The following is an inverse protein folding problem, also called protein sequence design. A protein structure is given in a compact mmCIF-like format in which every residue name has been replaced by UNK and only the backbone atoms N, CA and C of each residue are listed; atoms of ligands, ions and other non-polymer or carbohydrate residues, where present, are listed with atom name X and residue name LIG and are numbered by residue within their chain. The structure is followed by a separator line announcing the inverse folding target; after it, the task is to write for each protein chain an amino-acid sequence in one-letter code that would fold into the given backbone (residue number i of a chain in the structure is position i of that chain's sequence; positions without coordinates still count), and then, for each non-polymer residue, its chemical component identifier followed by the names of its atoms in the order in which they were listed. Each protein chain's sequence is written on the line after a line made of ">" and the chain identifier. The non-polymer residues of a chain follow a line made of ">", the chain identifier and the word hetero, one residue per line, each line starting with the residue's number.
data_IF_188763241198
#
_entry.id   IF_188763241198
#
_cell.length_a   1.000
_cell.length_b   1.000
_cell.length_c   1.000
_cell.angle_alpha   90.00
_cell.angle_beta   90.00
_cell.angle_gamma   90.00
#
_symmetry.space_group_name_H-M   'P 1'
#
loop_
_entity.id
_entity.type
_entity.pdbx_description
1 polymer ?
#
# COMPACT_ATOMS: atom_id res chain seq x y z
N UNK A 1 8.65 12.02 -3.54
CA UNK A 1 9.52 10.81 -3.91
C UNK A 1 9.64 10.72 -5.58
N UNK A 2 10.81 10.62 -6.28
CA UNK A 2 10.41 10.63 -7.98
C UNK A 2 10.32 9.17 -8.14
N UNK A 3 9.24 8.55 -8.89
CA UNK A 3 9.14 7.34 -9.17
C UNK A 3 10.32 7.08 -10.24
N UNK A 4 11.30 6.00 -10.01
CA UNK A 4 12.21 5.36 -10.84
C UNK A 4 11.44 4.22 -12.01
N UNK A 5 11.58 5.61 -13.30
CA UNK A 5 10.82 5.07 -14.58
C UNK A 5 11.83 3.69 -14.95
N UNK A 6 11.58 2.83 -15.11
CA UNK A 6 12.55 1.31 -15.77
C UNK A 6 11.43 1.36 -17.23
N UNK A 7 12.53 0.70 -17.82
CA UNK A 7 12.01 0.53 -19.21
C UNK A 7 11.96 -1.25 -19.58
N UNK A 8 11.35 -2.01 -19.02
CA UNK A 8 11.27 -3.65 -19.07
C UNK A 8 11.75 -3.78 -20.62
N UNK A 9 12.08 -4.95 -20.77
CA UNK A 9 12.12 -5.42 -21.84
C UNK A 9 10.83 -6.37 -22.30
N UNK A 10 10.15 -6.22 -23.71
CA UNK A 10 9.08 -7.11 -23.50
C UNK A 10 9.59 -8.91 -24.23
N UNK A 11 9.18 -9.85 -23.88
CA UNK A 11 9.46 -11.03 -23.85
C UNK A 11 8.87 -11.33 -25.40
N UNK A 12 9.34 -12.10 -25.91
CA UNK A 12 8.48 -12.82 -26.96
C UNK A 12 7.38 -13.87 -26.89
N UNK A 13 7.05 -14.52 -25.72
CA UNK A 13 6.63 -15.60 -25.00
C UNK A 13 5.32 -14.52 -24.66
N UNK A 14 5.68 -13.38 -24.10
CA UNK A 14 4.25 -12.27 -23.58
C UNK A 14 3.61 -12.01 -24.56
N UNK A 15 4.73 -11.12 -25.60
CA UNK A 15 4.04 -10.93 -26.93
C UNK A 15 2.65 -11.69 -28.43
N UNK A 16 3.14 -13.08 -27.84
CA UNK A 16 2.69 -14.10 -28.44
C UNK A 16 1.07 -14.24 -27.58
N UNK A 17 1.77 -14.11 -26.22
CA UNK A 17 0.32 -14.40 -25.21
C UNK A 17 -1.07 -13.24 -25.36
N UNK A 18 -0.06 -12.08 -25.62
CA UNK A 18 -1.33 -10.38 -25.88
C UNK A 18 -1.63 -11.47 -27.14
N UNK A 19 -1.12 -11.76 -28.21
CA UNK A 19 -1.88 -11.60 -29.66
C UNK A 19 -2.44 -12.79 -29.68
N UNK A 20 -2.84 -14.03 -29.05
CA UNK A 20 -3.44 -14.98 -28.99
C UNK A 20 -4.59 -14.55 -28.02
N UNK A 21 -4.73 -13.92 -26.78
CA UNK A 21 -5.77 -13.36 -26.20
C UNK A 21 -6.56 -12.43 -27.06
N UNK A 22 -5.82 -11.67 -28.43
CA UNK A 22 -6.18 -10.66 -29.05
C UNK A 22 -7.00 -11.14 -30.21
N UNK A 23 -6.75 -12.26 -30.72
CA UNK A 23 -7.10 -12.78 -31.80
C UNK A 23 -8.60 -14.06 -31.11
N UNK A 24 -8.49 -14.12 -29.99
CA UNK A 24 -9.75 -14.88 -28.91
C UNK A 24 -10.67 -14.05 -28.77
N UNK A 25 -10.57 -12.44 -29.22
CA UNK A 25 -11.70 -11.34 -28.73
C UNK A 25 -11.35 -11.01 -27.22
N UNK A 26 -9.89 -11.55 -26.24
CA UNK A 26 -9.88 -11.53 -25.04
C UNK A 26 -8.87 -10.56 -24.63
N UNK A 27 -8.70 -10.62 -23.73
CA UNK A 27 -7.61 -9.10 -22.96
C UNK A 27 -6.67 -9.90 -22.31
N UNK A 28 -5.40 -10.03 -22.63
CA UNK A 28 -4.33 -10.31 -21.88
C UNK A 28 -4.28 -9.61 -20.21
N UNK A 29 -4.33 -10.48 -19.17
CA UNK A 29 -4.68 -9.93 -17.87
C UNK A 29 -2.91 -10.10 -17.23
N UNK A 30 -2.54 -8.82 -16.64
CA UNK A 30 -1.28 -8.99 -15.95
C UNK A 30 -1.54 -8.76 -14.39
N UNK A 31 -1.34 -9.95 -13.58
CA UNK A 31 -2.00 -10.53 -12.14
C UNK A 31 -0.72 -10.05 -11.21
N UNK A 32 0.41 -10.78 -11.33
CA UNK A 32 2.09 -10.73 -10.56
C UNK A 32 2.84 -10.00 -11.18
N UNK A 33 3.59 -9.70 -10.10
CA UNK A 33 5.16 -9.41 -10.00
C UNK A 33 6.11 -9.64 -9.83
N UNK A 34 7.31 -10.48 -10.31
CA UNK A 34 8.18 -11.30 -10.29
C UNK A 34 9.51 -10.21 -9.45
N UNK A 35 10.17 -11.00 -8.75
CA UNK A 35 11.31 -10.36 -7.97
C UNK A 35 12.52 -11.34 -8.10
N UNK A 36 13.70 -10.93 -8.30
CA UNK A 36 14.90 -11.72 -8.26
C UNK A 36 16.17 -11.26 -8.25
N UNK A 37 16.77 -11.67 -8.18
CA UNK A 37 18.66 -11.51 -7.60
C UNK A 37 19.62 -11.69 -9.30
N UNK A 38 19.52 -11.59 -10.16
CA UNK A 38 19.98 -11.93 -11.00
C UNK A 38 19.98 -10.25 -11.79
N UNK A 39 21.84 -10.29 -12.17
CA UNK A 39 21.97 -9.01 -13.18
C UNK A 39 22.28 -9.09 -14.31
N UNK A 40 21.72 -9.21 -15.63
CA UNK A 40 22.16 -8.86 -17.04
C UNK A 40 21.40 -8.18 -17.76
N UNK A 41 21.89 -7.98 -18.95
CA UNK A 41 20.94 -7.27 -19.90
C UNK A 41 19.81 -8.06 -20.38
N UNK A 42 18.80 -7.88 -20.51
CA UNK A 42 17.32 -8.65 -20.91
C UNK A 42 17.60 -8.64 -22.86
N UNK A 43 17.68 -10.01 -23.07
CA UNK A 43 17.55 -10.10 -25.04
C UNK A 43 15.83 -10.51 -25.27
N UNK A 44 14.70 -10.24 -24.39
CA UNK A 44 13.51 -10.81 -24.53
C UNK A 44 13.45 -11.98 -25.14
N UNK A 45 13.81 -12.46 -24.99
CA UNK A 45 13.71 -14.44 -24.82
C UNK A 45 13.52 -14.92 -23.86
N UNK A 46 14.05 -14.54 -22.76
CA UNK A 46 13.32 -14.79 -21.36
C UNK A 46 12.12 -15.46 -21.33
N UNK A 47 11.62 -16.94 -20.65
CA UNK A 47 10.35 -17.55 -20.57
C UNK A 47 10.43 -17.37 -18.98
N UNK A 48 11.11 -16.66 -17.70
CA UNK A 48 11.33 -16.89 -16.51
C UNK A 48 12.67 -16.09 -16.16
N UNK A 49 11.99 -15.77 -14.99
CA UNK A 49 13.10 -15.04 -14.01
C UNK A 49 14.36 -15.94 -13.67
N UNK A 50 15.75 -15.27 -13.89
CA UNK A 50 17.08 -15.83 -13.70
C UNK A 50 17.05 -16.41 -12.03
N UNK A 51 16.81 -15.54 -11.41
CA UNK A 51 16.73 -15.95 -10.26
C UNK A 51 15.93 -15.18 -9.24
N UNK A 52 14.68 -16.06 -9.38
CA UNK A 52 13.05 -15.39 -9.03
C UNK A 52 13.52 -15.74 -7.05
N UNK A 53 12.75 -14.82 -6.81
CA UNK A 53 13.02 -14.82 -4.71
C UNK A 53 11.24 -14.77 -4.28
N UNK A 54 10.54 -13.92 -5.19
CA UNK A 54 9.29 -13.42 -4.70
C UNK A 54 8.46 -13.44 -5.86
N UNK A 55 6.90 -13.65 -6.00
CA UNK A 55 6.10 -13.43 -6.73
C UNK A 55 4.83 -12.73 -5.87
N UNK A 56 4.44 -11.51 -6.60
CA UNK A 56 3.71 -10.77 -5.45
C UNK A 56 2.19 -10.56 -6.31
N UNK A 57 1.04 -10.22 -5.84
CA UNK A 57 0.07 -9.85 -6.53
C UNK A 57 0.19 -8.56 -6.61
N UNK A 58 -0.32 -7.82 -7.83
CA UNK A 58 -0.32 -6.44 -8.21
C UNK A 58 -1.54 -5.72 -7.25
N UNK A 59 -1.15 -4.75 -6.59
CA UNK A 59 -2.66 -4.49 -5.70
C UNK A 59 -3.42 -3.20 -6.37
N UNK A 60 -2.50 -2.57 -7.22
CA UNK A 60 -2.81 -1.44 -8.00
C UNK A 60 -2.46 -1.03 -9.63
N UNK A 61 -3.58 -0.11 -9.93
CA UNK A 61 -2.24 -0.46 -11.52
C UNK A 61 -3.27 0.76 -12.09
N UNK A 62 -2.61 2.05 -12.26
CA UNK A 62 -3.28 3.42 -13.11
C UNK A 62 -2.57 4.13 -14.51
N UNK A 63 -3.48 4.12 -15.55
CA UNK A 63 -2.67 4.85 -16.61
C UNK A 63 -2.14 6.23 -16.44
N UNK A 64 -0.86 6.44 -16.85
CA UNK A 64 -0.11 7.80 -17.04
C UNK A 64 -0.51 8.96 -17.76
N UNK A 65 -0.52 7.83 -19.41
CA UNK A 65 -0.93 8.30 -20.14
C UNK A 65 -1.30 7.15 -21.11
N UNK A 66 -1.60 7.21 -22.44
CA UNK A 66 -1.90 5.84 -23.31
C UNK A 66 -1.48 4.93 -23.77
N UNK A 67 0.10 5.15 -23.15
CA UNK A 67 1.21 4.20 -23.37
C UNK A 67 2.26 3.77 -22.32
N UNK A 68 1.40 4.69 -21.18
CA UNK A 68 2.52 4.51 -19.45
C UNK A 68 1.32 4.08 -18.62
N UNK A 69 1.50 2.80 -18.13
CA UNK A 69 0.98 2.52 -16.91
C UNK A 69 1.43 2.56 -15.58
N UNK A 70 1.29 3.27 -14.71
CA UNK A 70 1.80 2.83 -13.27
C UNK A 70 1.57 1.31 -12.51
N UNK A 71 1.95 0.41 -12.11
CA UNK A 71 1.88 -0.42 -11.28
C UNK A 71 2.19 -0.64 -10.30
N UNK A 72 1.36 -0.94 -9.07
CA UNK A 72 1.83 -1.13 -7.66
C UNK A 72 1.72 -2.38 -7.41
N UNK A 73 2.41 -2.96 -6.78
CA UNK A 73 2.69 -3.89 -5.88
C UNK A 73 3.57 -4.14 -4.24
N UNK A 74 3.12 -4.50 -3.49
CA UNK A 74 3.44 -4.98 -2.03
C UNK A 74 4.08 -6.24 -2.10
N UNK A 75 5.23 -5.56 -1.23
CA UNK A 75 6.42 -7.24 -1.21
C UNK A 75 6.21 -7.05 0.47
N UNK A 76 5.92 -8.20 0.98
CA UNK A 76 6.21 -8.49 2.52
C UNK A 76 6.03 -10.20 2.82
N UNK A 77 7.53 -9.93 3.12
CA UNK A 77 8.25 -11.34 3.28
C UNK A 77 9.15 -11.38 4.58
N UNK A 78 9.70 -12.60 5.01
CA UNK A 78 10.59 -12.26 5.48
C UNK A 78 11.74 -12.57 5.52
N UNK A 79 12.68 -12.44 4.27
CA UNK A 79 13.84 -12.65 3.88
C UNK A 79 13.97 -11.33 3.04
N UNK A 80 15.22 -10.77 3.50
CA UNK A 80 15.45 -9.50 2.54
C UNK A 80 16.23 -9.94 1.84
N UNK A 81 16.42 -9.47 0.45
CA UNK A 81 17.14 -9.45 -0.69
C UNK A 81 17.41 -8.27 -1.48
N UNK A 82 18.47 -8.53 -2.47
CA UNK A 82 18.75 -7.28 -3.50
C UNK A 82 17.83 -7.38 -4.80
N UNK A 83 16.66 -6.42 -5.08
CA UNK A 83 15.94 -6.31 -6.01
C UNK A 83 16.62 -6.04 -7.50
N UNK A 84 17.13 -6.74 -7.88
CA UNK A 84 17.95 -6.82 -9.16
C UNK A 84 17.54 -7.05 -10.93
N UNK A 85 16.42 -7.95 -10.91
CA UNK A 85 15.74 -8.30 -11.36
C UNK A 85 14.29 -8.03 -11.13
N UNK A 86 13.60 -7.97 -12.43
CA UNK A 86 11.85 -7.67 -12.10
C UNK A 86 11.03 -9.03 -13.26
N UNK A 87 10.30 -9.16 -13.13
CA UNK A 87 9.27 -9.69 -14.19
C UNK A 87 8.01 -9.39 -13.79
N UNK A 88 6.94 -9.08 -14.69
CA UNK A 88 5.74 -8.86 -15.34
C UNK A 88 5.43 -9.91 -15.76
N UNK A 89 4.06 -10.35 -15.15
CA UNK A 89 3.38 -12.10 -15.60
C UNK A 89 1.99 -11.83 -15.66
N UNK A 90 1.15 -12.47 -16.40
CA UNK A 90 0.18 -12.78 -17.30
C UNK A 90 -0.66 -13.71 -16.42
N UNK A 91 -1.64 -13.68 -16.51
CA UNK A 91 -2.34 -14.46 -15.24
C UNK A 91 -2.26 -16.12 -15.82
N UNK A 92 -2.08 -16.35 -17.08
CA UNK A 92 -1.37 -17.77 -17.15
C UNK A 92 -0.03 -17.84 -16.75
N UNK A 93 0.88 -16.74 -16.01
CA UNK A 93 1.93 -17.53 -15.90
C UNK A 93 2.98 -17.08 -16.73
N UNK A 94 2.60 -16.58 -17.88
CA UNK A 94 3.27 -15.82 -19.08
C UNK A 94 4.63 -15.06 -18.64
N UNK A 95 5.84 -14.86 -18.99
CA UNK A 95 6.47 -14.07 -18.90
C UNK A 95 6.21 -12.86 -19.53
N UNK A 96 5.76 -11.87 -19.46
CA UNK A 96 5.43 -10.47 -20.37
C UNK A 96 6.33 -9.99 -20.23
N UNK A 97 7.06 -9.42 -19.70
CA UNK A 97 8.29 -8.56 -19.89
C UNK A 97 9.02 -8.68 -18.51
N UNK A 98 10.38 -8.14 -18.73
CA UNK A 98 11.53 -8.24 -17.79
C UNK A 98 12.25 -7.01 -17.82
N UNK A 99 12.78 -6.57 -16.47
CA UNK A 99 13.80 -5.59 -16.26
C UNK A 99 14.69 -5.99 -15.34
N UNK A 100 16.33 -6.01 -16.03
CA UNK A 100 17.46 -5.88 -15.42
C UNK A 100 18.33 -5.41 -15.83
N UNK A 101 19.62 -5.15 -14.46
CA UNK A 101 20.71 -4.06 -15.08
C UNK A 101 21.97 -5.04 -14.72
N UNK A 102 22.69 -5.07 -15.16
CA UNK A 102 24.49 -5.69 -14.70
C UNK A 102 25.09 -4.91 -14.00
N UNK A 103 24.91 -3.85 -13.80
CA UNK A 103 25.31 -2.95 -12.90
C UNK A 103 24.64 -2.54 -11.63
N UNK A 104 23.35 -1.85 -12.00
CA UNK A 104 22.46 -0.95 -11.25
C UNK A 104 21.74 -1.89 -10.87
N UNK A 105 21.35 -2.64 -9.19
CA UNK A 105 20.62 -3.24 -8.71
C UNK A 105 19.06 -1.98 -8.68
N UNK A 106 17.67 -2.44 -8.91
CA UNK A 106 16.45 -1.77 -8.23
C UNK A 106 16.74 -0.89 -6.87
N UNK A 107 16.59 -2.07 -6.01
CA UNK A 107 16.58 -1.96 -4.81
C UNK A 107 17.10 -2.72 -3.85
N UNK A 108 17.30 -2.53 -2.17
CA UNK A 108 17.29 -3.31 -1.21
C UNK A 108 15.82 -3.54 -0.37
N UNK A 109 15.58 -4.94 -0.76
CA UNK A 109 14.46 -5.49 0.37
C UNK A 109 15.25 -5.59 1.47
N UNK A 110 14.66 -5.12 2.83
CA UNK A 110 14.92 -5.54 4.04
C UNK A 110 13.35 -6.10 4.87
N UNK A 111 13.34 -6.84 5.38
CA UNK A 111 12.26 -7.72 5.84
C UNK A 111 12.11 -6.83 7.18
N UNK A 112 10.29 -7.23 7.69
CA UNK A 112 9.73 -6.47 8.28
C UNK A 112 9.26 -4.80 8.66
N UNK A 113 9.46 -4.33 7.41
CA UNK A 113 8.39 -3.31 6.63
C UNK A 113 8.51 -3.63 5.48
N UNK A 114 6.68 -3.45 4.87
CA UNK A 114 5.94 -3.81 3.70
C UNK A 114 6.58 -2.79 2.75
N UNK A 115 7.26 -2.76 1.76
CA UNK A 115 7.35 -1.95 0.58
C UNK A 115 6.25 -1.92 -0.61
N UNK A 116 5.95 -1.03 -0.48
CA UNK A 116 5.46 -0.53 -2.25
C UNK A 116 6.00 0.12 -3.42
N UNK A 117 6.10 -0.92 -4.30
CA UNK A 117 6.89 -0.15 -5.53
C UNK A 117 6.08 -0.48 -6.53
N UNK A 118 6.28 1.08 -7.20
CA UNK A 118 5.31 1.65 -8.04
C UNK A 118 6.38 1.85 -9.18
N UNK A 119 6.37 1.01 -10.62
CA UNK A 119 6.62 1.67 -11.38
C UNK A 119 5.89 1.96 -13.00
N UNK A 120 6.18 2.40 -13.80
CA UNK A 120 6.22 3.03 -15.00
C UNK A 120 6.08 1.82 -15.95
N UNK A 121 5.54 1.06 -16.68
CA UNK A 121 5.77 0.33 -17.83
C UNK A 121 5.07 1.16 -19.01
N UNK A 122 6.13 0.89 -20.02
CA UNK A 122 6.14 1.63 -21.15
C UNK A 122 5.30 0.60 -22.19
N UNK A 123 4.27 0.65 -22.44
CA UNK A 123 3.25 0.34 -23.25
C UNK A 123 3.49 0.32 -24.71
N UNK A 124 3.99 1.37 -25.24
CA UNK A 124 4.05 1.76 -26.51
C UNK A 124 4.16 0.86 -27.42
N UNK A 125 4.99 -0.53 -27.20
CA UNK A 125 4.87 -1.23 -28.12
C UNK A 125 4.06 -2.13 -28.11
N UNK A 126 3.06 -2.14 -27.43
CA UNK A 126 1.69 -3.00 -27.43
C UNK A 126 0.60 -2.61 -28.17
N UNK A 127 -0.49 -2.87 -28.82
CA UNK A 127 -1.83 -2.18 -29.47
C UNK A 127 -2.67 -1.80 -28.25
N UNK A 128 -3.23 -0.51 -28.00
CA UNK A 128 -4.12 -0.24 -27.58
C UNK A 128 -5.35 -1.46 -26.74
N UNK A 129 -5.79 -1.48 -25.97
CA UNK A 129 -6.86 -1.94 -25.72
C UNK A 129 -6.80 -3.59 -25.82
N UNK A 130 -5.54 -3.96 -25.24
CA UNK A 130 -5.09 -5.97 -25.52
C UNK A 130 -5.10 -6.11 -24.37
N UNK A 131 -4.20 -5.43 -23.59
CA UNK A 131 -3.73 -5.93 -22.11
C UNK A 131 -4.89 -5.29 -21.02
N UNK A 132 -5.13 -6.02 -20.29
CA UNK A 132 -6.05 -5.57 -18.58
C UNK A 132 -5.07 -5.86 -17.81
N UNK A 133 -4.96 -5.22 -16.54
CA UNK A 133 -4.33 -5.37 -14.95
C UNK A 133 -5.45 -5.52 -13.85
N UNK A 134 -5.32 -6.45 -13.37
CA UNK A 134 -5.83 -7.25 -11.98
C UNK A 134 -5.58 -5.79 -11.17
N UNK A 135 -6.52 -5.10 -10.54
CA UNK A 135 -6.61 -4.00 -9.16
C UNK A 135 -6.87 -3.12 -10.33
N UNK A 136 -8.26 -2.87 -10.51
CA UNK A 136 -9.02 -1.56 -10.62
C UNK A 136 -9.49 -0.75 -9.34
N UNK A 137 -8.70 -0.62 -8.37
CA UNK A 137 -8.60 -0.36 -7.07
C UNK A 137 -8.09 0.85 -6.29
N UNK A 138 -9.11 2.18 -6.36
CA UNK A 138 -8.94 3.15 -5.83
C UNK A 138 -8.40 2.88 -4.32
N UNK A 139 -7.04 3.10 -4.67
CA UNK A 139 -6.18 3.39 -3.31
C UNK A 139 -6.96 3.33 -1.72
N UNK A 140 -8.16 4.55 -1.97
CA UNK A 140 -8.66 4.57 -0.97
C UNK A 140 -9.63 3.21 -0.21
N UNK A 141 -10.34 2.59 -1.10
CA UNK A 141 -10.34 0.70 -0.68
C UNK A 141 -9.35 0.20 -0.53
N UNK A 142 -8.42 0.15 -0.43
CA UNK A 142 -7.14 -0.94 -0.49
C UNK A 142 -6.43 -0.20 1.12
N UNK A 143 -6.81 0.98 1.26
CA UNK A 143 -6.23 1.34 3.09
C UNK A 143 -7.31 1.58 3.52
N UNK A 144 -8.63 0.74 3.24
CA UNK A 144 -9.95 0.94 4.13
C UNK A 144 -9.95 0.36 5.10
N UNK A 145 -9.16 -0.84 5.57
CA UNK A 145 -9.23 -1.57 6.81
C UNK A 145 -7.83 -0.71 7.74
N UNK A 146 -6.78 -0.42 7.08
CA UNK A 146 -6.05 0.51 7.66
C UNK A 146 -6.81 2.13 8.42
N UNK A 147 -7.23 2.55 7.55
CA UNK A 147 -8.06 3.79 8.16
C UNK A 147 -9.15 3.30 8.69
N UNK A 148 -9.82 2.41 8.58
CA UNK A 148 -11.03 2.17 9.63
C UNK A 148 -10.73 1.87 10.83
N UNK A 149 -9.58 1.16 10.93
CA UNK A 149 -8.62 0.97 12.30
C UNK A 149 -8.14 2.24 12.95
N UNK A 150 -8.00 2.82 12.38
CA UNK A 150 -7.18 4.22 12.55
C UNK A 150 -8.30 5.48 13.01
N UNK A 151 -9.79 5.12 12.14
CA UNK A 151 -10.85 6.04 12.73
C UNK A 151 -11.24 5.69 13.87
N UNK A 152 -11.58 4.13 14.68
CA UNK A 152 -11.81 3.45 15.65
C UNK A 152 -10.81 3.61 16.30
N UNK A 153 -9.89 3.98 16.48
CA UNK A 153 -8.72 4.14 17.30
C UNK A 153 -8.85 5.63 17.90
N UNK A 154 -9.17 6.62 16.45
CA UNK A 154 -9.36 7.94 16.96
C UNK A 154 -10.72 7.94 18.20
N UNK A 155 -11.89 7.26 17.47
CA UNK A 155 -13.37 7.37 17.79
C UNK A 155 -13.31 6.95 19.21
N UNK A 156 -12.40 5.69 19.70
CA UNK A 156 -12.11 4.84 21.21
C UNK A 156 -11.23 6.42 22.29
N UNK A 157 -10.08 6.82 21.61
CA UNK A 157 -9.51 7.95 22.24
C UNK A 157 -10.72 8.69 22.74
N UNK A 158 -11.69 9.30 21.26
CA UNK A 158 -12.41 10.18 21.78
C UNK A 158 -13.42 10.41 22.81
N UNK A 159 -13.82 8.83 23.01
CA UNK A 159 -14.96 8.58 23.45
C UNK A 159 -14.36 8.21 25.21
N UNK A 160 -13.24 8.00 25.16
CA UNK A 160 -12.40 7.68 26.71
C UNK A 160 -12.23 9.02 27.32
N UNK A 161 -12.17 10.38 26.00
CA UNK A 161 -12.14 11.87 26.88
C UNK A 161 -13.10 12.43 27.24
N UNK A 162 -14.15 11.96 26.39
CA UNK A 162 -15.73 12.15 26.77
C UNK A 162 -16.19 12.03 28.13
N UNK A 163 -15.99 10.49 28.59
CA UNK A 163 -16.26 9.80 29.77
C UNK A 163 -15.06 10.44 31.28
N UNK A 164 -14.34 11.16 30.63
CA UNK A 164 -12.98 11.92 31.61
C UNK A 164 -13.75 13.42 31.78
N UNK A 165 -14.07 13.78 30.54
CA UNK A 165 -14.64 15.30 30.94
C UNK A 165 -16.10 15.31 31.89
N UNK A 166 -17.10 14.13 31.65
CA UNK A 166 -18.12 14.05 32.12
C UNK A 166 -17.38 13.45 33.87
N UNK A 167 -16.63 12.99 34.10
CA UNK A 167 -16.42 12.37 36.16
C UNK A 167 -15.49 13.72 36.61
N UNK A 168 -15.10 14.77 35.34
CA UNK A 168 -14.25 15.87 35.63
C UNK A 168 -15.44 17.30 35.85
N UNK A 169 -16.58 16.85 35.29
CA UNK A 169 -17.55 17.85 35.58
C UNK A 169 -18.24 17.24 36.93
N UNK A 170 -18.47 16.02 36.93
CA UNK A 170 -18.98 15.67 38.39
C UNK A 170 -18.68 16.27 39.30
N UNK A 171 -17.35 15.23 39.48
CA UNK A 171 -16.24 15.60 40.25
C UNK A 171 -16.43 17.28 40.69
N UNK A 172 -16.16 18.26 40.12
CA UNK A 172 -16.30 20.14 39.94
C UNK A 172 -17.54 20.41 40.23
N UNK A 173 -18.29 19.76 40.12
CA UNK A 173 -19.71 19.93 40.59
C UNK A 173 -20.16 19.66 42.38
N UNK A 174 -19.33 18.31 42.74
CA UNK A 174 -19.05 17.89 43.86
C UNK A 174 -18.87 18.73 44.75
N UNK A 175 -17.39 19.00 44.40
CA UNK A 175 -16.43 19.56 44.84
C UNK A 175 -17.16 21.36 45.32
N UNK A 176 -17.84 21.88 44.21
CA UNK A 176 -18.65 23.25 44.59
C UNK A 176 -19.75 23.33 45.77
N UNK A 177 -20.65 21.83 45.51
CA UNK A 177 -21.92 22.01 46.34
C UNK A 177 -20.82 21.68 48.08
N UNK A 178 -19.75 20.93 48.38
CA UNK A 178 -19.11 20.78 49.14
C UNK A 178 -18.55 22.26 49.89
N UNK A 179 -17.58 22.79 49.08
CA UNK A 179 -17.38 23.88 48.94
C UNK A 179 -18.51 24.69 50.04
N UNK A 180 -19.74 24.87 49.37
CA UNK A 180 -20.47 25.71 49.67
C UNK A 180 -21.10 25.23 51.01
N UNK A 181 -21.05 23.79 51.47
CA UNK A 181 -21.60 23.83 52.58
C UNK A 181 -20.47 23.81 53.65
N UNK A 182 -19.49 23.89 53.74
CA UNK A 182 -18.01 24.24 54.56
C UNK A 182 -18.22 25.48 54.75
N UNK A 183 -18.41 26.14 53.33
CA UNK A 183 -18.40 27.89 53.94
C UNK A 183 -19.55 28.35 54.58
N UNK A 184 -21.14 28.00 54.37
CA UNK A 184 -21.98 27.76 55.56
C UNK A 184 -21.64 27.15 56.59
N UNK A 185 -21.69 26.21 56.97
CA UNK A 185 -21.15 26.06 58.17
C UNK A 185 -19.90 26.60 59.51
N UNK A 186 -19.06 27.33 58.73
CA UNK A 186 -18.16 28.20 58.58
C UNK A 186 -18.37 29.66 59.43
N UNK A 187 -19.55 30.20 58.65
CA UNK A 187 -20.65 31.23 58.98
C UNK A 187 -21.13 31.31 60.08
N UNK A 188 -21.72 30.10 60.12
CA UNK A 188 -23.10 29.70 61.32
C UNK A 188 -22.11 29.58 62.59
N UNK A 189 -20.59 29.08 62.40
CA UNK A 189 -19.88 29.21 63.77
C UNK A 189 -19.37 30.22 63.75
N UNK A 190 -19.25 31.23 62.97
CA UNK A 190 -18.70 32.92 63.32
C UNK A 190 -19.59 33.43 64.01
N UNK A 191 -20.59 33.05 63.12
CA UNK A 191 -22.06 33.93 64.40
C UNK A 191 -22.14 33.59 65.90
N UNK A 192 -22.48 31.86 66.21
CA UNK A 192 -22.29 31.36 67.58
C UNK A 192 -21.10 31.71 68.41
N UNK A 193 -20.14 32.56 67.73
CA UNK A 193 -19.18 32.76 68.62
C UNK A 193 -19.05 34.33 68.81
N UNK A 194 -19.78 35.41 67.89
CA UNK A 194 -20.17 36.63 68.35
C UNK A 194 -21.26 36.95 69.47
N UNK A 195 -22.04 35.57 70.28
CA UNK A 195 -22.96 35.90 71.01
C UNK A 195 -22.28 36.01 72.71
#
# INVERSE_FOLDING_TARGET
>A
MSLKAINPTLTRAGMRSIFEASDAGLHARITHLAFGTSRYTPTGNENSLKSEKARVEIVGSRYLDDFQMEITAKIDGDSGFTLAELGVLLEDGTLLAVWSNPETPLAQYTPGVPIAFSFVLALAALPQGVVEVTGDVDLQLFFGEEFAGFASAILALQLNSFQQQEISRELRRDLRIARSSRDELQRRLEVQERL
#
